data_IF_563181250831
#
_entry.id   IF_563181250831
#
_cell.length_a   1.000
_cell.length_b   1.000
_cell.length_c   1.000
_cell.angle_alpha   90.00
_cell.angle_beta   90.00
_cell.angle_gamma   90.00
#
_symmetry.space_group_name_H-M   'P 1'
#
loop_
_entity.id
_entity.type
_entity.pdbx_description
1 polymer ?
#
# COMPACT_ATOMS: atom_id res chain seq x y z
N UNK A 1 12.84 10.64 4.99
CA UNK A 1 11.53 10.92 4.93
C UNK A 1 10.56 10.82 3.68
N UNK A 2 9.20 10.14 3.24
CA UNK A 2 8.76 10.41 2.63
C UNK A 2 8.11 12.31 2.61
N UNK A 3 7.86 12.85 1.64
CA UNK A 3 7.20 13.88 1.75
C UNK A 3 6.24 14.18 2.54
N UNK A 4 5.54 15.36 2.97
CA UNK A 4 4.92 15.18 4.20
C UNK A 4 4.82 14.38 5.70
N UNK A 5 5.57 13.29 5.41
CA UNK A 5 5.56 12.70 6.62
C UNK A 5 5.85 13.07 7.69
N UNK A 6 6.44 14.12 8.08
CA UNK A 6 6.69 14.67 9.11
C UNK A 6 5.01 15.26 9.23
N UNK A 7 4.31 15.71 8.36
CA UNK A 7 2.26 15.81 8.82
C UNK A 7 1.67 14.93 9.16
N UNK A 8 2.19 13.72 9.02
CA UNK A 8 1.53 12.45 9.41
C UNK A 8 2.19 12.40 11.03
N UNK A 9 3.22 12.34 10.83
CA UNK A 9 3.64 12.43 12.15
C UNK A 9 2.98 13.42 13.32
N UNK A 10 2.70 14.65 12.84
CA UNK A 10 2.18 15.89 13.56
C UNK A 10 0.41 15.70 13.87
N UNK A 11 0.14 14.58 12.60
CA UNK A 11 -1.33 14.53 12.81
C UNK A 11 -1.57 13.43 14.02
N UNK A 12 -0.67 12.45 13.95
CA UNK A 12 -0.66 11.42 14.88
C UNK A 12 -0.55 11.97 16.12
N UNK A 13 0.82 12.34 16.79
CA UNK A 13 0.82 13.55 17.67
C UNK A 13 0.16 13.59 18.24
N UNK A 14 -1.29 14.93 17.48
CA UNK A 14 -2.25 15.62 17.82
C UNK A 14 -3.73 14.76 17.99
N UNK A 15 -3.79 14.15 17.76
CA UNK A 15 -4.81 13.18 18.01
C UNK A 15 -4.99 12.08 19.22
N UNK A 16 -3.69 12.11 19.70
CA UNK A 16 -2.86 10.75 20.31
C UNK A 16 -3.49 9.98 19.77
N UNK A 17 -2.72 9.03 18.85
CA UNK A 17 -2.49 7.88 18.33
C UNK A 17 -1.35 6.80 19.41
N UNK A 18 -1.38 5.68 19.72
CA UNK A 18 -0.49 4.92 20.76
C UNK A 18 0.31 4.45 19.65
N UNK A 19 0.66 4.58 19.52
CA UNK A 19 2.09 3.62 19.01
C UNK A 19 2.43 2.25 19.22
N UNK A 20 2.20 1.89 20.62
CA UNK A 20 2.29 0.24 21.05
C UNK A 20 1.02 -0.22 20.40
N UNK A 21 -0.03 0.20 20.10
CA UNK A 21 -1.67 -0.08 19.56
C UNK A 21 -1.95 -0.10 17.92
N UNK A 22 -2.22 -1.40 17.51
CA UNK A 22 -2.47 -1.28 16.24
C UNK A 22 -3.77 0.03 15.82
N UNK A 23 -3.44 0.43 14.33
CA UNK A 23 -3.88 1.98 14.27
C UNK A 23 -5.40 1.95 14.00
N UNK A 24 -6.07 0.36 13.58
CA UNK A 24 -7.53 0.16 13.57
C UNK A 24 -7.59 0.01 15.37
N UNK A 25 -7.16 -0.84 16.32
CA UNK A 25 -7.94 -0.45 17.65
C UNK A 25 -7.52 1.09 18.59
N UNK A 26 -7.77 2.49 17.88
CA UNK A 26 -7.77 3.60 18.28
C UNK A 26 -9.17 4.59 18.49
N UNK A 27 -9.92 3.12 17.89
CA UNK A 27 -11.67 3.46 17.89
C UNK A 27 -11.98 5.18 16.83
N UNK A 28 -12.29 5.85 17.92
CA UNK A 28 -12.37 7.25 16.66
C UNK A 28 -11.12 7.88 16.25
N UNK A 29 -10.31 7.32 16.79
CA UNK A 29 -8.86 8.43 16.33
C UNK A 29 -8.49 8.15 15.11
N UNK A 30 -8.90 6.99 14.42
CA UNK A 30 -8.63 6.16 13.48
C UNK A 30 -8.51 6.82 12.26
N UNK A 31 -10.51 7.18 12.13
CA UNK A 31 -11.56 8.24 11.63
C UNK A 31 -10.71 9.56 11.30
N UNK A 32 -10.49 10.28 12.64
CA UNK A 32 -10.03 11.43 12.44
C UNK A 32 -8.51 11.37 11.91
N UNK A 33 -7.80 10.12 12.27
CA UNK A 33 -6.15 10.33 11.48
C UNK A 33 -6.67 10.44 10.17
N UNK A 34 -7.42 9.18 9.45
CA UNK A 34 -7.62 9.38 7.93
C UNK A 34 -8.72 10.18 7.30
N UNK A 35 -9.26 11.46 8.30
CA UNK A 35 -9.91 12.65 7.22
C UNK A 35 -8.81 13.61 6.86
N UNK A 36 -8.18 13.83 8.38
CA UNK A 36 -6.63 14.62 8.43
C UNK A 36 -5.72 14.29 7.58
N UNK A 37 -5.33 13.62 7.45
CA UNK A 37 -4.65 12.83 6.29
C UNK A 37 -4.61 13.08 5.01
N UNK A 38 -5.73 13.22 4.49
CA UNK A 38 -6.52 13.15 3.39
C UNK A 38 -6.04 14.00 2.24
N UNK A 39 -5.75 15.20 2.77
CA UNK A 39 -5.07 16.65 1.75
C UNK A 39 -3.46 15.99 1.58
N UNK A 40 -2.84 15.06 2.62
CA UNK A 40 -1.32 14.35 2.12
C UNK A 40 -0.98 13.95 1.88
N UNK A 41 -2.08 13.13 1.29
CA UNK A 41 -2.23 11.41 0.38
C UNK A 41 -2.59 12.28 -1.46
N UNK A 42 -3.80 13.09 -1.34
CA UNK A 42 -4.24 13.94 -2.32
C UNK A 42 -2.95 14.49 -3.03
N UNK A 43 -2.19 15.37 -2.06
CA UNK A 43 -0.67 15.72 -2.28
C UNK A 43 0.11 14.60 -3.19
N UNK A 44 0.43 13.85 -2.81
CA UNK A 44 1.21 12.45 -2.95
C UNK A 44 0.86 12.02 -4.31
N UNK A 45 -0.77 11.85 -4.45
CA UNK A 45 -1.52 11.58 -6.10
C UNK A 45 -1.06 12.26 -7.11
N UNK A 46 -0.82 13.72 -6.60
CA UNK A 46 -0.32 14.54 -7.83
C UNK A 46 0.94 14.19 -8.39
N UNK A 47 2.00 13.97 -7.02
CA UNK A 47 2.81 13.19 -7.65
C UNK A 47 3.58 12.42 -7.48
N UNK A 48 3.04 11.69 -7.52
CA UNK A 48 3.15 10.19 -7.58
C UNK A 48 3.60 9.63 -9.34
N UNK A 49 4.03 9.30 -9.41
CA UNK A 49 4.51 8.80 -10.84
C UNK A 49 3.67 7.43 -11.42
N UNK A 50 3.37 7.07 -12.20
CA UNK A 50 2.30 5.99 -12.37
C UNK A 50 3.06 4.74 -13.58
N UNK A 51 3.11 3.79 -12.49
CA UNK A 51 3.65 2.48 -12.77
C UNK A 51 2.64 1.67 -13.91
N UNK A 52 2.51 2.14 -15.52
CA UNK A 52 1.85 1.50 -16.03
C UNK A 52 3.08 0.51 -17.09
N UNK A 53 2.18 -0.48 -16.64
CA UNK A 53 3.16 -2.57 -17.07
C UNK A 53 3.38 -2.08 -18.13
N UNK A 54 2.54 -1.39 -19.06
CA UNK A 54 2.59 -1.12 -21.06
C UNK A 54 3.88 -0.05 -20.64
N UNK A 55 4.37 0.88 -20.25
CA UNK A 55 4.96 1.61 -20.39
C UNK A 55 6.35 1.88 -19.16
N UNK A 56 6.67 0.73 -19.35
CA UNK A 56 8.23 0.73 -17.85
C UNK A 56 8.77 2.08 -18.04
N UNK A 57 9.23 2.64 -16.59
CA UNK A 57 10.25 3.58 -16.93
C UNK A 57 11.10 3.31 -15.67
N UNK A 58 12.51 4.01 -15.57
CA UNK A 58 13.25 3.65 -14.86
C UNK A 58 12.76 4.01 -13.17
N UNK A 59 12.78 2.99 -12.48
CA UNK A 59 12.11 3.54 -11.16
C UNK A 59 13.77 3.05 -10.10
N UNK A 60 13.28 3.84 -9.04
CA UNK A 60 14.36 4.18 -8.16
C UNK A 60 14.02 4.23 -6.19
N UNK A 61 14.37 3.87 -5.61
CA UNK A 61 14.05 4.07 -4.41
C UNK A 61 13.93 5.57 -3.59
N UNK A 62 12.10 5.66 -3.01
CA UNK A 62 12.08 6.98 -2.42
C UNK A 62 11.35 7.77 -3.32
N UNK A 63 10.78 6.83 -4.75
CA UNK A 63 10.30 7.45 -5.29
C UNK A 63 8.52 7.17 -5.21
N UNK A 64 7.52 8.66 -4.95
CA UNK A 64 6.00 8.15 -4.69
C UNK A 64 5.78 7.61 -6.37
N UNK A 65 4.91 6.63 -5.89
CA UNK A 65 4.26 5.88 -7.38
C UNK A 65 3.05 5.80 -7.07
N UNK A 66 1.95 5.84 -8.08
CA UNK A 66 0.65 5.31 -8.74
C UNK A 66 0.82 3.94 -9.21
N UNK A 67 0.07 3.03 -9.11
CA UNK A 67 -0.18 1.83 -9.92
C UNK A 67 -1.50 1.67 -9.60
N UNK A 68 -2.33 1.26 -10.84
CA UNK A 68 -3.28 0.60 -11.44
C UNK A 68 -3.21 -0.93 -11.90
N UNK A 69 -3.02 -1.76 -11.35
CA UNK A 69 -2.85 -3.22 -11.99
C UNK A 69 -3.51 -4.60 -11.57
N UNK A 70 -3.69 -5.56 -12.74
CA UNK A 70 -4.34 -6.42 -12.04
C UNK A 70 -2.85 -7.45 -11.30
N UNK A 71 -3.19 -7.89 -10.17
CA UNK A 71 -2.28 -8.30 -8.93
C UNK A 71 -3.11 -9.84 -8.35
N UNK A 72 -1.37 -10.27 -8.12
CA UNK A 72 -2.09 -10.93 -7.43
C UNK A 72 -1.40 -11.84 -5.92
N UNK A 73 -2.38 -11.97 -4.85
CA UNK A 73 -1.69 -11.74 -3.49
C UNK A 73 -1.42 -13.03 -3.33
N UNK A 74 0.29 -12.91 -2.60
CA UNK A 74 0.85 -14.00 -2.01
C UNK A 74 1.36 -13.86 -0.37
N UNK A 75 1.63 -15.14 0.21
CA UNK A 75 1.38 -15.31 1.33
C UNK A 75 0.59 -14.90 2.59
N UNK A 76 -0.40 -15.08 1.73
CA UNK A 76 -2.13 -14.80 2.61
C UNK A 76 -2.27 -15.45 3.61
N UNK A 77 -1.46 -17.25 4.11
CA UNK A 77 -1.90 -17.66 4.76
C UNK A 77 -2.04 -16.95 6.18
N UNK A 78 -0.59 -16.27 6.31
CA UNK A 78 -0.34 -15.51 7.59
C UNK A 78 -1.35 -14.40 7.84
N UNK A 79 -1.98 -13.88 6.82
CA UNK A 79 -2.84 -12.48 7.16
C UNK A 79 -3.86 -13.57 7.35
N UNK A 80 -4.51 -14.14 7.02
CA UNK A 80 -5.55 -15.07 7.90
C UNK A 80 -5.68 -15.31 9.38
N UNK A 81 -4.15 -15.73 9.84
CA UNK A 81 -4.63 -16.08 11.19
C UNK A 81 -3.62 -14.79 12.47
N UNK A 82 -4.08 -13.49 11.33
CA UNK A 82 -3.84 -12.34 12.22
C UNK A 82 -2.61 -11.90 12.87
N UNK A 83 -1.02 -12.99 12.20
CA UNK A 83 -0.12 -12.74 12.61
C UNK A 83 0.40 -11.53 12.54
N UNK A 84 1.42 -10.90 13.86
CA UNK A 84 2.57 -9.57 12.86
C UNK A 84 2.96 -9.90 12.09
N UNK A 85 3.37 -8.45 11.14
CA UNK A 85 3.93 -8.61 10.01
C UNK A 85 5.67 -8.44 10.12
N UNK A 86 6.33 -8.99 9.63
CA UNK A 86 7.54 -9.63 9.88
C UNK A 86 9.00 -8.92 9.54
N UNK A 87 7.97 -8.05 8.57
CA UNK A 87 9.35 -6.91 8.07
C UNK A 87 9.64 -7.38 6.63
N UNK A 88 9.31 -8.53 5.80
CA UNK A 88 9.87 -9.48 5.11
C UNK A 88 9.02 -9.75 3.58
N UNK A 89 9.37 -9.71 2.86
CA UNK A 89 8.70 -9.35 1.75
C UNK A 89 8.45 -10.83 1.41
N UNK A 90 9.43 -12.12 1.73
CA UNK A 90 9.04 -13.53 1.75
C UNK A 90 8.63 -14.09 1.93
N UNK A 91 8.00 -13.09 2.95
CA UNK A 91 7.03 -14.07 4.41
C UNK A 91 5.94 -13.83 4.74
N UNK A 92 5.87 -12.54 4.40
CA UNK A 92 4.65 -10.81 4.37
C UNK A 92 3.80 -11.29 3.42
N UNK A 93 2.12 -10.69 4.01
CA UNK A 93 0.95 -10.74 2.48
C UNK A 93 1.70 -9.31 1.85
N UNK A 94 1.84 -10.12 0.38
CA UNK A 94 2.04 -8.61 -0.50
C UNK A 94 1.43 -8.94 -1.50
N UNK A 95 1.08 -7.76 -2.44
CA UNK A 95 0.72 -7.88 -3.91
C UNK A 95 1.53 -7.91 -4.78
N UNK A 96 1.44 -8.91 -6.05
CA UNK A 96 2.53 -9.12 -7.23
C UNK A 96 1.84 -8.73 -8.18
N UNK A 97 2.57 -8.02 -9.59
CA UNK A 97 2.15 -7.75 -10.57
C UNK A 97 3.35 -7.45 -11.40
N UNK A 98 3.09 -8.06 -12.79
CA UNK A 98 4.44 -7.37 -13.97
C UNK A 98 4.33 -6.16 -14.09
N UNK A 99 5.83 -5.62 -14.28
CA UNK A 99 6.15 -4.74 -14.34
C UNK A 99 7.23 -4.28 -15.63
N UNK A 100 6.87 -4.06 -17.36
CA UNK A 100 8.01 -4.36 -18.04
C UNK A 100 8.92 -6.07 -17.79
N UNK A 101 10.34 -6.37 -18.20
CA UNK A 101 11.16 -7.39 -17.08
C UNK A 101 11.03 -7.73 -15.62
N UNK A 102 10.41 -6.70 -15.08
CA UNK A 102 10.77 -7.06 -13.67
C UNK A 102 8.75 -7.34 -12.89
N UNK A 103 9.60 -8.13 -11.59
CA UNK A 103 8.01 -7.98 -10.48
C UNK A 103 7.76 -6.84 -9.55
N UNK A 104 6.92 -6.23 -9.75
CA UNK A 104 6.44 -5.57 -8.40
C UNK A 104 5.90 -6.40 -7.20
N UNK A 105 6.51 -5.75 -5.91
CA UNK A 105 5.62 -6.26 -5.09
C UNK A 105 5.33 -5.71 -4.60
N UNK A 106 4.19 -5.23 -3.66
CA UNK A 106 3.31 -4.45 -3.21
C UNK A 106 3.05 -4.60 -1.61
N UNK A 107 3.82 -4.30 -0.39
CA UNK A 107 3.63 -4.47 0.71
C UNK A 107 2.13 -3.91 1.60
N UNK A 108 1.24 -4.59 2.22
CA UNK A 108 0.15 -4.12 2.51
C UNK A 108 -0.04 -4.42 3.74
N UNK A 109 -0.82 -4.04 4.23
CA UNK A 109 -1.63 -4.15 6.12
C UNK A 109 -2.92 -5.31 5.26
N UNK A 110 -2.58 -6.22 5.77
CA UNK A 110 -3.67 -7.65 5.19
C UNK A 110 -4.68 -7.20 5.66
N UNK A 111 -5.18 -6.32 6.58
CA UNK A 111 -6.15 -6.21 7.59
C UNK A 111 -7.25 -4.81 6.26
N UNK A 112 -6.82 -4.09 6.12
CA UNK A 112 -7.04 -3.23 5.16
C UNK A 112 -7.64 -3.38 3.79
N UNK A 113 -6.81 -4.07 3.50
CA UNK A 113 -7.35 -4.82 1.90
C UNK A 113 -8.99 -6.23 2.08
N UNK A 114 -8.79 -6.60 3.67
CA UNK A 114 -10.19 -7.00 3.91
C UNK A 114 -11.12 -6.75 4.00
N UNK A 115 -10.94 -5.39 4.87
CA UNK A 115 -12.30 -4.35 4.97
C UNK A 115 -12.74 -3.12 4.33
N UNK A 116 -11.95 -3.06 3.24
CA UNK A 116 -12.38 -1.69 2.23
C UNK A 116 -12.72 -2.06 0.60
N UNK A 117 -11.59 -3.12 0.51
CA UNK A 117 -12.31 -3.64 -1.12
C UNK A 117 -13.43 -4.75 -1.46
N UNK A 118 -14.40 -3.84 -1.44
CA UNK A 118 -15.77 -4.63 -1.84
C UNK A 118 -15.80 -5.27 -3.27
N UNK A 119 -15.23 -6.80 -3.32
CA UNK A 119 -15.66 -7.23 -4.27
C UNK A 119 -15.14 -8.52 -4.14
N UNK A 120 -13.21 -8.88 -3.52
CA UNK A 120 -12.45 -9.86 -4.23
C UNK A 120 -11.71 -9.48 -2.59
N UNK A 121 -11.76 -10.76 -2.08
CA UNK A 121 -11.16 -11.58 -0.69
C UNK A 121 -9.79 -11.34 -1.31
N UNK A 122 -9.14 -11.38 -0.03
CA UNK A 122 -7.31 -11.65 -0.35
C UNK A 122 -7.33 -13.40 -0.44
N UNK A 123 -8.55 -14.45 -0.36
CA UNK A 123 -8.09 -15.43 -1.12
C UNK A 123 -8.72 -15.84 -2.43
N UNK A 124 -9.67 -14.30 -2.80
CA UNK A 124 -9.58 -14.46 -4.54
C UNK A 124 -8.61 -14.12 -5.34
N UNK A 125 -7.67 -12.98 -4.57
CA UNK A 125 -7.08 -12.45 -5.22
C UNK A 125 -5.28 -13.34 -5.44
N UNK A 126 -5.22 -14.60 -4.32
CA UNK A 126 -4.55 -15.60 -4.36
C UNK A 126 -5.04 -17.05 -5.54
N UNK A 127 -6.16 -16.67 -5.76
CA UNK A 127 -6.18 -17.67 -6.99
C UNK A 127 -6.48 -17.03 -8.14
N UNK A 128 -6.51 -15.71 -8.73
CA UNK A 128 -6.92 -15.16 -10.15
C UNK A 128 -6.25 -13.74 -9.49
N UNK A 129 -6.01 -13.31 -10.78
CA UNK A 129 -5.58 -11.61 -10.55
C UNK A 129 -6.23 -10.69 -10.72
N UNK A 130 -6.39 -9.78 -9.61
CA UNK A 130 -7.43 -8.67 -9.15
C UNK A 130 -6.83 -7.60 -9.29
N UNK A 131 -7.44 -6.61 -9.88
CA UNK A 131 -6.68 -5.55 -10.19
C UNK A 131 -7.37 -4.72 -9.04
N UNK A 132 -6.00 -3.74 -8.72
CA UNK A 132 -6.18 -3.27 -7.26
C UNK A 132 -5.55 -2.02 -7.53
N UNK A 133 -5.56 -0.78 -7.19
CA UNK A 133 -5.48 0.60 -7.28
C UNK A 133 -4.37 1.21 -5.81
N UNK A 134 -3.62 1.66 -6.03
CA UNK A 134 -3.02 2.43 -4.83
C UNK A 134 -1.70 3.50 -4.81
N UNK A 135 -1.47 4.00 -3.81
CA UNK A 135 -0.52 5.10 -4.07
C UNK A 135 0.82 4.35 -2.99
N UNK A 136 1.90 4.40 -3.38
CA UNK A 136 3.19 3.65 -2.44
C UNK A 136 4.87 4.16 -2.86
N UNK A 137 5.68 4.28 -2.01
CA UNK A 137 6.94 4.72 -2.20
C UNK A 137 7.33 3.53 -2.21
N UNK A 138 8.60 3.45 -3.33
CA UNK A 138 9.60 2.57 -3.41
C UNK A 138 10.25 2.36 -2.33
N UNK A 139 10.11 1.29 -1.69
CA UNK A 139 11.55 1.11 -0.39
C UNK A 139 12.76 0.91 -1.40
N UNK A 140 12.59 -0.49 -2.70
CA UNK A 140 13.90 -0.95 -2.80
C UNK A 140 13.48 -1.00 -4.40
N UNK A 141 15.03 -1.40 -5.35
CA UNK A 141 14.13 -1.54 -6.81
C UNK A 141 15.67 -2.61 -7.45
N UNK A 142 15.48 -3.62 -7.67
CA UNK A 142 16.77 -4.18 -8.45
C UNK A 142 16.74 -4.73 -9.48
N UNK A 143 17.84 -5.50 -10.24
CA UNK A 143 17.12 -5.92 -11.89
C UNK A 143 16.00 -6.58 -12.04
N UNK A 144 15.54 -7.31 -11.04
CA UNK A 144 14.47 -8.06 -11.56
C UNK A 144 13.17 -7.73 -10.58
N UNK A 145 13.53 -6.48 -9.39
CA UNK A 145 12.33 -6.64 -8.66
C UNK A 145 12.13 -5.50 -8.11
N UNK A 146 11.05 -4.52 -7.98
CA UNK A 146 10.53 -3.34 -7.24
C UNK A 146 9.51 -3.66 -6.26
N UNK A 147 9.95 -2.99 -4.92
CA UNK A 147 9.44 -3.48 -3.55
C UNK A 147 8.48 -1.86 -3.26
N UNK A 148 7.60 -1.96 -3.26
CA UNK A 148 6.82 -0.93 -2.67
C UNK A 148 5.91 -1.00 -0.98
N UNK A 149 6.16 -0.27 -0.70
CA UNK A 149 5.68 0.15 1.04
C UNK A 149 4.16 0.89 0.37
N UNK A 150 3.46 0.04 0.15
CA UNK A 150 1.97 0.63 -0.10
C UNK A 150 0.71 1.18 0.81
N UNK A 151 -0.03 2.36 0.50
CA UNK A 151 -1.13 1.90 1.01
C UNK A 151 -2.29 2.30 -0.19
N UNK A 152 -2.80 1.06 -0.02
CA UNK A 152 -4.00 0.50 -0.97
C UNK A 152 -4.94 1.39 -0.74
N UNK A 153 -5.66 1.75 -1.79
CA UNK A 153 -6.85 2.97 -1.88
C UNK A 153 -7.57 2.37 -2.82
N UNK A 154 -9.21 2.33 -2.53
CA UNK A 154 -10.44 1.77 -3.88
C UNK A 154 -11.33 2.84 -4.41
N UNK A 155 -10.68 3.77 -4.18
CA UNK A 155 -11.38 5.10 -5.03
C UNK A 155 -11.34 6.66 -4.23
N UNK A 156 -10.11 7.20 -5.44
CA UNK A 156 -9.87 8.35 -4.65
C UNK A 156 -9.44 9.14 -6.09
N UNK A 157 -8.80 8.39 -6.91
CA UNK A 157 -8.56 8.80 -9.36
C UNK A 157 -9.34 8.41 -9.74
N UNK A 158 -10.97 8.43 -9.31
CA UNK A 158 -12.01 7.99 -10.44
C UNK A 158 -11.72 9.38 -11.22
N UNK A 159 -11.13 9.98 -12.13
CA UNK A 159 -11.51 11.71 -12.80
C UNK A 159 -12.89 10.70 -14.12
#
# INVERSE_FOLDING_TARGET
MLPGGEELLRICDEIGLDPERAFRNQGARSGVFANRARAVFENWGERAVDLDPSAPIQVQPGMVVAFDSPMRAHNVKRARQSAPVSGSIKRDPHLRFAYGDRTVAVRFDPIGLTTTTSLTTLGTAEKEDVTYAGLGTVVAATQDQIHISGVLQRLWFRR
#
